data_IF_859191587771
#
_entry.id   IF_859191587771
#
_cell.length_a   1.000
_cell.length_b   1.000
_cell.length_c   1.000
_cell.angle_alpha   90.00
_cell.angle_beta   90.00
_cell.angle_gamma   90.00
#
_symmetry.space_group_name_H-M   'P 1'
#
loop_
_entity.id
_entity.type
_entity.pdbx_description
1 polymer ?
#
# COMPACT_ATOMS: atom_id res chain seq x y z
N UNK A 1 -21.47 -28.37 -31.97
CA UNK A 1 -21.20 -28.63 -30.40
C UNK A 1 -20.74 -26.93 -30.52
N UNK A 2 -21.18 -26.15 -29.52
CA UNK A 2 -21.32 -25.37 -28.70
C UNK A 2 -19.77 -25.39 -27.40
N UNK A 3 -18.43 -24.81 -28.01
CA UNK A 3 -17.48 -25.22 -27.31
C UNK A 3 -18.09 -23.77 -25.84
N UNK A 4 -18.44 -22.75 -26.15
CA UNK A 4 -18.50 -22.26 -24.89
C UNK A 4 -19.79 -22.23 -23.75
N UNK A 5 -20.63 -23.75 -24.26
CA UNK A 5 -21.44 -24.05 -23.14
C UNK A 5 -20.98 -24.61 -22.02
N UNK A 6 -19.85 -26.00 -22.74
CA UNK A 6 -18.92 -26.31 -21.82
C UNK A 6 -18.50 -25.57 -20.90
N UNK A 7 -17.42 -24.49 -21.59
CA UNK A 7 -16.61 -23.92 -20.14
C UNK A 7 -17.41 -23.02 -19.43
N UNK A 8 -18.73 -22.19 -19.47
CA UNK A 8 -19.55 -21.85 -18.55
C UNK A 8 -19.97 -22.66 -17.52
N UNK A 9 -20.09 -24.16 -17.61
CA UNK A 9 -20.50 -25.25 -16.67
C UNK A 9 -19.53 -25.21 -15.98
N UNK A 10 -18.25 -25.39 -16.59
CA UNK A 10 -17.51 -26.18 -15.52
C UNK A 10 -16.73 -24.41 -14.72
N UNK A 11 -16.80 -23.70 -15.22
CA UNK A 11 -16.48 -22.71 -14.54
C UNK A 11 -17.38 -22.13 -13.44
N UNK A 12 -18.84 -22.42 -13.22
CA UNK A 12 -19.65 -22.20 -12.54
C UNK A 12 -19.56 -23.03 -11.14
N UNK A 13 -19.02 -24.47 -11.48
CA UNK A 13 -19.05 -25.70 -10.62
C UNK A 13 -17.38 -25.57 -9.59
N UNK A 14 -16.18 -24.78 -10.46
CA UNK A 14 -15.07 -24.54 -9.63
C UNK A 14 -15.21 -23.29 -9.05
N UNK A 15 -16.64 -22.36 -9.22
CA UNK A 15 -16.96 -21.23 -8.65
C UNK A 15 -17.47 -21.60 -7.32
N UNK A 16 -18.06 -22.01 -7.82
CA UNK A 16 -18.90 -22.99 -5.88
C UNK A 16 -17.92 -23.94 -5.18
N UNK A 17 -17.84 -24.65 -5.81
CA UNK A 17 -16.58 -25.69 -4.68
C UNK A 17 -15.64 -24.37 -4.15
N UNK A 18 -15.29 -23.51 -4.55
CA UNK A 18 -14.40 -22.80 -3.98
C UNK A 18 -14.99 -21.37 -3.00
N UNK A 19 -16.25 -21.29 -3.56
CA UNK A 19 -17.06 -20.33 -2.66
C UNK A 19 -17.39 -21.69 -1.54
N UNK A 20 -17.74 -22.61 -1.11
CA UNK A 20 -18.24 -23.18 -0.13
C UNK A 20 -16.55 -23.66 0.70
N UNK A 21 -15.66 -24.02 0.14
CA UNK A 21 -14.37 -24.01 0.82
C UNK A 21 -14.26 -22.63 1.47
N UNK A 22 -14.47 -21.53 1.03
CA UNK A 22 -13.79 -20.61 1.34
C UNK A 22 -14.46 -20.01 2.36
N UNK A 23 -16.09 -20.24 2.66
CA UNK A 23 -17.06 -20.04 3.30
C UNK A 23 -16.63 -20.56 5.05
N UNK A 24 -16.66 -22.39 4.52
CA UNK A 24 -16.01 -23.38 5.90
C UNK A 24 -14.87 -23.03 6.41
N UNK A 25 -13.37 -22.43 5.65
CA UNK A 25 -12.03 -21.70 6.33
C UNK A 25 -12.56 -20.41 7.46
N UNK A 26 -13.63 -19.43 6.29
CA UNK A 26 -14.35 -18.05 7.06
C UNK A 26 -14.83 -18.77 8.23
N UNK A 27 -15.47 -19.62 8.40
CA UNK A 27 -16.23 -20.08 9.98
C UNK A 27 -15.34 -20.72 10.19
N UNK A 28 -14.82 -21.37 10.47
CA UNK A 28 -13.69 -22.17 11.25
C UNK A 28 -12.38 -20.90 12.11
N UNK A 29 -12.40 -20.36 11.03
CA UNK A 29 -11.71 -19.00 11.51
C UNK A 29 -12.26 -18.00 12.85
N UNK A 30 -13.27 -17.98 12.02
CA UNK A 30 -14.21 -17.19 13.26
C UNK A 30 -14.53 -18.13 14.82
N UNK A 31 -14.80 -19.25 14.52
CA UNK A 31 -14.84 -20.04 16.07
C UNK A 31 -13.84 -20.11 16.55
N UNK A 32 -12.32 -19.88 16.08
CA UNK A 32 -11.18 -20.07 16.56
C UNK A 32 -10.68 -18.38 17.44
N UNK A 33 -11.45 -17.27 16.97
CA UNK A 33 -11.54 -15.94 17.38
C UNK A 33 -12.42 -16.18 18.65
N UNK A 34 -13.47 -16.91 18.35
CA UNK A 34 -14.28 -16.80 19.54
C UNK A 34 -14.03 -17.53 20.58
N UNK A 35 -13.53 -18.52 20.44
CA UNK A 35 -12.88 -19.58 21.68
C UNK A 35 -11.62 -18.66 22.29
N UNK A 36 -10.98 -17.81 21.49
CA UNK A 36 -9.51 -16.85 21.79
C UNK A 36 -8.45 -17.66 21.23
N UNK A 37 -8.40 -18.85 20.65
CA UNK A 37 -7.56 -19.32 19.96
C UNK A 37 -6.73 -18.77 19.21
N UNK A 38 -7.30 -17.64 18.47
CA UNK A 38 -6.93 -16.92 17.36
C UNK A 38 -7.35 -15.29 17.59
N UNK A 39 -6.12 -14.03 17.68
CA UNK A 39 -6.88 -13.06 17.65
C UNK A 39 -7.54 -12.60 16.88
N UNK A 40 -8.63 -11.62 16.82
CA UNK A 40 -9.70 -10.91 15.91
C UNK A 40 -9.10 -10.34 14.72
N UNK A 41 -8.91 -10.01 13.30
CA UNK A 41 -8.66 -9.54 12.22
C UNK A 41 -8.29 -8.31 12.93
N UNK A 42 -7.02 -7.48 12.48
CA UNK A 42 -6.76 -6.07 12.59
C UNK A 42 -7.45 -5.69 11.45
N UNK A 43 -8.56 -4.54 11.74
CA UNK A 43 -9.24 -3.48 10.86
C UNK A 43 -8.31 -3.23 9.88
N UNK A 44 -8.36 -3.36 8.52
CA UNK A 44 -7.84 -2.67 8.14
C UNK A 44 -8.31 -0.75 7.80
N UNK A 45 -6.92 -0.38 8.13
CA UNK A 45 -7.10 1.28 8.40
C UNK A 45 -7.07 1.92 6.24
N UNK A 46 -7.88 3.02 6.26
CA UNK A 46 -7.63 3.60 4.97
C UNK A 46 -6.63 4.55 5.42
N UNK A 47 -5.63 5.02 4.46
CA UNK A 47 -4.66 5.47 4.39
C UNK A 47 -5.05 7.32 4.35
N UNK A 48 -4.61 8.38 5.74
CA UNK A 48 -4.88 9.13 5.70
C UNK A 48 -4.84 10.32 4.23
N UNK A 49 -5.57 11.63 4.43
CA UNK A 49 -5.27 12.15 3.00
C UNK A 49 -3.87 12.87 3.48
N UNK A 50 -3.39 13.27 1.91
CA UNK A 50 -1.99 13.38 1.87
C UNK A 50 -1.47 14.66 2.74
N UNK A 51 -2.38 15.62 2.47
CA UNK A 51 -2.61 16.51 4.07
C UNK A 51 -2.04 16.37 5.17
N UNK A 52 -2.84 15.15 5.74
CA UNK A 52 -2.64 14.63 6.79
C UNK A 52 -1.51 14.06 6.97
N UNK A 53 -0.87 13.37 5.97
CA UNK A 53 0.29 12.37 5.43
C UNK A 53 1.64 13.85 5.80
N UNK A 54 1.30 14.47 5.16
CA UNK A 54 2.30 15.98 4.93
C UNK A 54 2.40 16.17 6.66
N UNK A 55 1.55 16.59 7.88
CA UNK A 55 1.27 17.03 8.87
C UNK A 55 2.41 16.19 9.93
N UNK A 56 1.63 14.73 10.03
CA UNK A 56 2.31 13.43 10.30
C UNK A 56 3.97 13.33 10.63
N UNK A 57 4.69 13.18 9.07
CA UNK A 57 5.26 13.37 8.89
C UNK A 57 6.38 14.35 8.41
N UNK A 58 5.96 15.61 9.15
CA UNK A 58 6.79 16.77 8.93
C UNK A 58 8.26 16.58 9.86
N UNK A 59 7.82 16.43 10.83
CA UNK A 59 9.01 16.39 11.87
C UNK A 59 9.98 15.23 11.27
N UNK A 60 9.59 13.72 10.80
CA UNK A 60 10.21 13.07 10.74
C UNK A 60 10.98 12.79 9.77
N UNK A 61 10.46 13.65 8.61
CA UNK A 61 11.37 14.49 7.31
C UNK A 61 12.62 15.51 7.82
N UNK A 62 12.18 16.10 8.95
CA UNK A 62 13.18 16.99 9.01
C UNK A 62 14.82 16.16 9.84
N UNK A 63 14.25 15.18 10.75
CA UNK A 63 15.44 14.66 11.49
C UNK A 63 15.81 13.49 10.33
N UNK A 64 15.50 13.27 9.49
CA UNK A 64 15.67 11.96 8.97
C UNK A 64 16.50 12.51 6.92
N UNK A 65 16.57 13.82 7.15
CA UNK A 65 17.26 14.23 6.35
C UNK A 65 16.44 14.78 5.10
N UNK A 66 15.59 14.80 4.81
CA UNK A 66 14.24 14.43 3.67
C UNK A 66 14.51 16.03 2.91
N UNK A 67 14.67 15.94 2.12
CA UNK A 67 14.44 17.72 1.48
C UNK A 67 13.14 17.83 1.04
N UNK A 68 12.43 16.93 0.12
CA UNK A 68 11.59 16.73 -0.37
C UNK A 68 10.78 15.27 -0.46
N UNK A 69 9.33 15.47 -0.24
CA UNK A 69 8.47 14.21 0.31
C UNK A 69 7.78 14.25 -0.49
N UNK A 70 6.96 13.26 -1.93
CA UNK A 70 6.28 13.42 -2.39
C UNK A 70 5.52 11.86 -2.48
N UNK A 71 3.91 12.14 -2.52
CA UNK A 71 2.69 10.85 -2.39
C UNK A 71 2.32 10.77 -3.74
N UNK A 72 2.35 9.78 -3.84
CA UNK A 72 1.88 9.26 -5.87
C UNK A 72 0.77 7.70 -5.23
N UNK A 73 0.13 7.27 -6.31
CA UNK A 73 -0.38 6.12 -6.56
C UNK A 73 -1.92 6.65 -5.82
N UNK A 74 -2.70 5.74 -5.22
CA UNK A 74 -4.23 5.82 -4.77
C UNK A 74 -4.25 6.92 -3.90
N UNK A 75 -3.08 7.05 -2.83
CA UNK A 75 -3.39 7.76 -1.51
C UNK A 75 -3.75 9.65 -1.93
N UNK A 76 -2.47 10.11 -3.38
CA UNK A 76 -2.05 11.00 -3.72
C UNK A 76 -3.50 11.29 -4.59
N UNK A 77 -4.00 10.19 -5.15
CA UNK A 77 -5.47 10.66 -6.08
C UNK A 77 -6.97 10.78 -5.22
N UNK A 78 -6.47 10.21 -3.72
CA UNK A 78 -7.68 10.08 -3.05
C UNK A 78 -8.53 8.81 -3.26
N UNK A 79 -8.03 7.70 -3.89
CA UNK A 79 -9.07 6.99 -4.11
C UNK A 79 -8.29 5.59 -3.29
N UNK A 80 -7.49 5.97 -2.58
CA UNK A 80 -7.23 4.58 -0.84
C UNK A 80 -8.52 4.11 -0.72
N UNK A 81 -8.51 2.57 -0.81
CA UNK A 81 -9.08 2.02 0.17
C UNK A 81 -9.01 1.45 1.37
N UNK A 82 -9.61 0.65 2.09
CA UNK A 82 -9.23 -0.43 3.88
C UNK A 82 -7.82 -0.97 3.05
N UNK A 83 -7.23 -0.94 3.98
CA UNK A 83 -5.75 -1.97 3.15
C UNK A 83 -5.09 -1.38 1.89
N UNK A 84 -4.71 0.13 1.50
CA UNK A 84 -3.94 -0.03 1.03
C UNK A 84 -2.88 0.75 1.40
N UNK A 85 -1.86 0.72 0.59
CA UNK A 85 -0.22 1.33 0.70
C UNK A 85 -0.64 2.61 0.66
N UNK A 86 0.54 3.64 1.76
CA UNK A 86 1.08 4.72 0.92
C UNK A 86 2.23 5.11 0.41
N UNK A 87 2.14 4.98 -1.01
CA UNK A 87 3.46 5.54 -2.06
C UNK A 87 3.53 6.57 -1.93
N UNK A 88 5.07 6.76 -0.95
CA UNK A 88 6.12 8.17 -0.83
C UNK A 88 6.99 7.85 -1.98
N UNK A 89 7.70 8.98 -2.52
CA UNK A 89 9.02 9.41 -2.92
C UNK A 89 9.71 10.43 -2.20
N UNK A 90 10.59 9.82 -1.95
CA UNK A 90 11.66 11.16 -1.44
C UNK A 90 12.92 11.48 -1.68
N UNK A 91 13.35 13.06 -1.64
CA UNK A 91 14.65 13.55 -2.09
C UNK A 91 14.97 13.98 -0.70
N UNK A 92 16.11 13.45 -0.56
CA UNK A 92 17.45 13.61 0.50
C UNK A 92 18.56 14.48 0.35
N UNK A 93 18.72 15.39 1.18
CA UNK A 93 19.46 16.14 0.96
C UNK A 93 21.66 15.61 1.05
N UNK A 94 21.43 14.82 1.94
CA UNK A 94 22.51 13.64 2.01
C UNK A 94 22.01 12.39 1.91
N UNK A 95 22.75 11.34 1.07
CA UNK A 95 22.37 10.03 0.61
C UNK A 95 22.24 9.55 2.39
N UNK A 96 20.87 8.53 2.72
CA UNK A 96 20.69 8.20 3.72
C UNK A 96 21.54 6.80 4.25
N UNK A 97 22.25 5.93 3.18
CA UNK A 97 22.95 4.82 3.21
C UNK A 97 21.88 3.92 3.86
N UNK A 98 22.65 2.72 4.61
CA UNK A 98 21.55 1.52 5.08
C UNK A 98 20.54 2.09 5.97
N UNK A 99 20.07 3.14 6.70
CA UNK A 99 18.94 3.66 7.45
C UNK A 99 17.92 3.99 6.54
N UNK A 100 18.06 3.87 5.27
CA UNK A 100 17.01 3.73 3.87
C UNK A 100 15.79 2.82 4.20
N UNK A 101 16.63 1.40 5.04
CA UNK A 101 15.67 0.13 4.46
C UNK A 101 14.89 0.25 5.74
N UNK A 102 15.09 1.06 6.42
CA UNK A 102 14.04 1.20 7.78
C UNK A 102 13.20 1.98 7.83
N UNK A 103 13.15 3.30 6.72
CA UNK A 103 12.73 4.24 6.73
C UNK A 103 10.94 4.12 6.62
N UNK A 104 10.85 2.85 5.78
CA UNK A 104 9.61 2.50 5.64
C UNK A 104 8.93 1.85 6.58
N UNK A 105 9.18 0.99 7.65
CA UNK A 105 8.55 0.64 8.94
C UNK A 105 8.80 1.73 10.01
N UNK A 106 9.21 2.84 10.17
CA UNK A 106 9.47 3.82 10.48
C UNK A 106 8.26 4.72 10.30
N UNK A 107 7.77 4.87 9.01
CA UNK A 107 6.81 6.13 8.92
C UNK A 107 5.23 5.19 9.08
N UNK A 108 5.57 4.15 8.30
CA UNK A 108 3.98 2.83 8.47
C UNK A 108 3.86 3.16 9.82
N UNK A 109 4.87 3.09 11.23
CA UNK A 109 4.36 3.33 12.31
C UNK A 109 3.88 4.25 12.50
N UNK A 110 4.41 5.39 12.15
CA UNK A 110 3.90 6.86 12.61
C UNK A 110 1.89 6.90 11.80
N UNK A 111 2.34 6.40 10.49
CA UNK A 111 1.04 6.63 9.95
C UNK A 111 -0.23 5.89 9.99
N UNK A 112 0.45 4.66 10.85
CA UNK A 112 -0.50 3.32 11.41
C UNK A 112 -1.10 2.97 9.97
N UNK A 113 -0.26 2.79 8.78
CA UNK A 113 -0.65 2.09 8.02
C UNK A 113 0.68 1.68 7.00
N UNK A 114 0.83 0.47 5.94
CA UNK A 114 2.19 0.09 5.32
C UNK A 114 2.15 1.52 4.04
N UNK A 115 3.68 1.56 4.71
CA UNK A 115 4.07 2.82 3.49
C UNK A 115 5.47 2.11 2.50
N UNK A 116 5.25 2.55 1.34
CA UNK A 116 6.09 1.87 0.20
C UNK A 116 7.18 3.24 0.10
N UNK A 117 8.34 3.43 0.25
CA UNK A 117 9.19 4.43 -0.22
C UNK A 117 10.31 4.17 -1.60
N UNK A 118 10.05 5.04 -2.06
CA UNK A 118 11.28 5.42 -3.16
C UNK A 118 11.74 6.76 -3.22
N UNK A 119 13.11 6.20 -3.77
CA UNK A 119 14.14 7.68 -3.78
C UNK A 119 13.50 8.42 -5.08
N UNK A 120 13.75 9.37 -5.02
CA UNK A 120 13.06 10.37 -6.78
C UNK A 120 13.98 9.93 -7.40
N UNK A 121 15.45 9.67 -7.30
CA UNK A 121 16.46 9.49 -8.32
C UNK A 121 16.47 8.32 -8.70
N UNK A 122 15.42 6.65 -7.98
CA UNK A 122 15.32 5.53 -8.42
C UNK A 122 13.91 5.63 -9.10
N UNK A 123 13.30 6.23 -9.33
CA UNK A 123 12.44 6.81 -10.35
C UNK A 123 12.46 6.70 -11.41
N UNK A 124 13.29 8.27 -11.41
CA UNK A 124 14.09 8.91 -12.64
C UNK A 124 14.70 7.85 -13.16
N UNK A 125 15.34 7.13 -12.72
CA UNK A 125 16.90 5.94 -13.22
C UNK A 125 15.24 4.42 -13.94
N UNK A 126 13.88 4.59 -13.35
CA UNK A 126 13.10 3.18 -13.68
C UNK A 126 13.50 2.70 -15.26
N UNK A 127 13.59 1.57 -15.32
CA UNK A 127 13.52 1.26 -17.12
C UNK A 127 12.35 1.07 -17.71
N UNK A 128 11.37 0.95 -16.82
CA UNK A 128 9.99 0.81 -17.40
C UNK A 128 9.66 2.45 -17.38
N UNK A 129 9.33 2.99 -18.92
CA UNK A 129 8.98 4.68 -19.52
C UNK A 129 7.22 4.66 -18.69
N UNK A 130 6.79 3.85 -18.56
CA UNK A 130 5.38 4.07 -18.64
C UNK A 130 5.10 3.82 -16.91
N UNK A 131 5.89 3.27 -16.03
CA UNK A 131 5.40 3.71 -14.74
C UNK A 131 6.42 4.80 -14.46
N UNK A 132 7.23 5.03 -14.56
CA UNK A 132 7.90 6.08 -14.55
C UNK A 132 7.39 7.57 -14.37
N UNK A 133 6.66 7.26 -15.82
CA UNK A 133 5.71 8.61 -16.16
C UNK A 133 4.70 8.67 -15.10
N UNK A 134 3.69 7.69 -15.02
CA UNK A 134 2.68 7.67 -14.31
C UNK A 134 2.88 7.97 -12.63
N UNK A 135 3.91 7.43 -12.13
CA UNK A 135 4.39 7.70 -10.80
C UNK A 135 4.45 9.61 -11.01
N UNK A 136 5.25 10.23 -11.70
CA UNK A 136 5.91 11.60 -11.62
C UNK A 136 4.61 12.32 -12.00
N UNK A 137 3.34 11.76 -12.60
CA UNK A 137 1.94 12.29 -12.99
C UNK A 137 1.23 12.55 -12.10
N UNK A 138 1.61 11.35 -11.04
CA UNK A 138 0.78 11.11 -9.93
C UNK A 138 1.53 12.12 -8.46
N UNK A 139 2.46 12.40 -8.76
CA UNK A 139 3.41 12.82 -7.65
C UNK A 139 2.79 14.44 -7.19
N UNK A 140 2.17 14.23 -5.80
CA UNK A 140 1.90 15.30 -5.19
C UNK A 140 3.16 16.15 -4.06
N UNK A 141 3.50 17.27 -4.01
CA UNK A 141 4.49 17.43 -3.48
C UNK A 141 3.97 17.99 -1.82
N UNK A 142 3.81 16.93 -0.73
CA UNK A 142 3.46 17.16 0.54
C UNK A 142 4.19 17.48 1.57
N UNK A 143 5.84 17.45 1.61
CA UNK A 143 6.89 18.31 2.57
C UNK A 143 8.23 18.79 1.67
N UNK A 144 8.50 19.99 1.92
CA UNK A 144 9.94 20.44 1.98
C UNK A 144 10.58 20.90 2.71
N UNK A 145 11.86 20.52 2.65
CA UNK A 145 12.69 21.46 3.91
C UNK A 145 13.82 22.13 3.23
#
# INVERSE_FOLDING_TARGET
MNHTAFSRKGGRARSLAKTLANRAKATAYWEAVRSGEKPPPRRRRVPPAPEIIARLLADYCRQAGITRLEAFGSAARGEAKPGSDVDLMATFGTNPGLRFFTMEDEMAAILGVPVHLLTRESVEQMSNPYRRASILADAKEIYRG
#
